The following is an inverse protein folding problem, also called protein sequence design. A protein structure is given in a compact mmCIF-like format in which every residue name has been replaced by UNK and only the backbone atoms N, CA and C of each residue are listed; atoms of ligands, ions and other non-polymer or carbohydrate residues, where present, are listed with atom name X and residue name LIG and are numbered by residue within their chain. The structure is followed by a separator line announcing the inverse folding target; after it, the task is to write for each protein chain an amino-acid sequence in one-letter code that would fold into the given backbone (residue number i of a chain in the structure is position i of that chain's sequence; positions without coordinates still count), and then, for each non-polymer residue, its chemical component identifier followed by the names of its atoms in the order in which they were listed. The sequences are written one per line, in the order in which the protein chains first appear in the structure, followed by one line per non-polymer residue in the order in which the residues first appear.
data_IF_277300870603
#
_entry.id   IF_277300870603
#
_cell.length_a   1.000
_cell.length_b   1.000
_cell.length_c   1.000
_cell.angle_alpha   90.00
_cell.angle_beta   90.00
_cell.angle_gamma   90.00
#
_symmetry.space_group_name_H-M   'P 1'
#
loop_
_entity.id
_entity.type
_entity.pdbx_description
1 polymer ?
#
# COMPACT_ATOMS: atom_id res chain seq x y z
N UNK A 1 38.13 34.45 -15.02
CA UNK A 1 37.91 35.57 -14.29
C UNK A 1 36.89 34.57 -13.36
N UNK A 2 36.94 33.57 -11.97
CA UNK A 2 36.52 32.61 -11.70
C UNK A 2 36.01 33.60 -10.48
N UNK A 3 34.21 33.50 -10.46
CA UNK A 3 33.44 34.41 -9.94
C UNK A 3 33.47 33.94 -8.19
N UNK A 4 34.47 34.89 -7.35
CA UNK A 4 34.74 34.65 -6.02
C UNK A 4 33.25 34.25 -5.16
N UNK A 5 32.16 34.05 -5.54
CA UNK A 5 30.77 33.07 -5.26
C UNK A 5 30.91 32.22 -4.85
N UNK A 6 31.54 31.14 -6.43
CA UNK A 6 31.70 29.58 -6.41
C UNK A 6 32.74 29.56 -5.35
N UNK A 7 33.83 30.32 -5.26
CA UNK A 7 35.16 29.82 -4.14
C UNK A 7 34.37 29.28 -2.86
N UNK A 8 33.62 30.78 -2.59
CA UNK A 8 32.89 30.48 -1.06
C UNK A 8 31.95 29.83 -0.85
N UNK A 9 31.16 29.13 -1.81
CA UNK A 9 30.21 27.90 -1.53
C UNK A 9 31.15 26.60 -1.49
N UNK A 10 32.32 26.57 -2.09
CA UNK A 10 33.69 25.13 -2.19
C UNK A 10 33.85 25.48 -0.31
N UNK A 11 34.44 26.51 0.00
CA UNK A 11 35.01 26.81 1.49
C UNK A 11 33.89 26.60 2.69
N UNK A 12 32.57 26.64 2.50
CA UNK A 12 31.27 26.63 3.16
C UNK A 12 30.84 24.58 3.44
N UNK A 13 30.68 23.90 2.08
CA UNK A 13 30.86 22.90 1.97
C UNK A 13 32.01 21.93 2.73
N UNK A 14 33.36 22.12 2.93
CA UNK A 14 33.90 21.60 3.44
C UNK A 14 33.77 21.91 4.68
N UNK A 15 33.67 23.18 5.39
CA UNK A 15 33.54 22.98 6.50
C UNK A 15 32.39 22.20 7.53
N UNK A 16 31.49 22.36 6.84
CA UNK A 16 30.21 21.44 6.78
C UNK A 16 30.30 19.79 7.25
N UNK A 17 31.30 19.54 5.79
CA UNK A 17 32.05 18.35 5.86
C UNK A 17 32.31 17.59 7.32
N UNK A 18 33.90 18.75 7.69
CA UNK A 18 34.24 18.53 9.20
C UNK A 18 33.91 18.40 10.17
N UNK A 19 32.95 19.06 10.40
CA UNK A 19 31.96 19.50 11.81
C UNK A 19 31.06 17.62 11.72
N UNK A 20 31.01 17.54 10.71
CA UNK A 20 29.89 16.37 10.64
C UNK A 20 30.72 14.89 10.65
N UNK A 21 31.99 14.63 10.79
CA UNK A 21 33.01 13.78 10.69
C UNK A 21 33.41 12.51 11.30
N UNK A 22 32.80 13.24 12.66
CA UNK A 22 32.70 11.92 13.67
C UNK A 22 31.98 11.51 14.20
N UNK A 23 30.32 11.61 13.35
CA UNK A 23 29.02 10.97 13.96
C UNK A 23 28.62 10.50 12.49
N UNK A 24 29.28 9.74 11.41
CA UNK A 24 28.51 9.06 10.35
C UNK A 24 29.68 8.25 9.93
N UNK A 25 29.30 6.77 10.50
CA UNK A 25 29.87 5.66 10.26
C UNK A 25 29.61 5.71 8.81
N UNK A 26 30.81 4.69 8.01
CA UNK A 26 31.12 4.42 6.93
C UNK A 26 29.75 4.06 5.30
N UNK A 27 28.69 3.73 6.10
CA UNK A 27 27.51 3.58 4.80
C UNK A 27 27.08 4.48 3.73
N UNK A 28 27.46 6.02 4.34
CA UNK A 28 26.82 6.87 3.47
C UNK A 28 28.17 7.43 1.75
N UNK A 29 28.79 6.95 1.89
CA UNK A 29 30.12 6.84 0.87
C UNK A 29 29.55 6.42 -0.34
N UNK A 30 29.13 4.98 -0.47
CA UNK A 30 28.07 4.28 -1.30
C UNK A 30 27.02 5.38 -2.17
N UNK A 31 26.83 6.13 -1.49
CA UNK A 31 25.57 7.22 -2.42
C UNK A 31 26.27 8.26 -2.88
N UNK A 32 27.22 8.72 -3.04
CA UNK A 32 27.42 9.66 -3.87
C UNK A 32 27.34 9.24 -5.51
N UNK A 33 27.90 7.69 -6.32
CA UNK A 33 28.00 7.89 -7.20
C UNK A 33 26.57 7.67 -7.98
N UNK A 34 25.50 7.10 -7.31
CA UNK A 34 24.38 7.01 -7.28
C UNK A 34 23.33 8.12 -8.09
N UNK A 35 23.84 9.54 -6.86
CA UNK A 35 23.48 11.17 -7.11
C UNK A 35 23.93 11.49 -8.50
N UNK A 36 25.04 11.16 -9.24
CA UNK A 36 25.77 11.34 -10.18
C UNK A 36 24.72 11.21 -11.60
N UNK A 37 23.98 10.00 -11.03
CA UNK A 37 23.64 9.36 -12.90
C UNK A 37 22.09 9.87 -12.79
N UNK A 38 21.35 10.34 -12.18
CA UNK A 38 20.15 11.23 -11.71
C UNK A 38 20.24 12.74 -12.61
N UNK A 39 21.14 13.44 -12.40
CA UNK A 39 21.66 14.69 -13.21
C UNK A 39 21.58 14.38 -14.60
N UNK A 40 22.40 13.43 -15.01
CA UNK A 40 22.61 13.69 -16.14
C UNK A 40 21.40 13.51 -17.42
N UNK A 41 20.35 12.70 -16.81
CA UNK A 41 19.81 12.43 -17.92
C UNK A 41 18.62 13.59 -17.65
N UNK A 42 18.13 14.18 -17.24
CA UNK A 42 17.31 15.46 -16.85
C UNK A 42 17.55 16.67 -17.68
N UNK A 43 18.77 16.89 -17.82
CA UNK A 43 19.75 18.04 -18.83
C UNK A 43 19.68 17.57 -20.35
N UNK A 44 19.17 16.43 -20.46
CA UNK A 44 19.30 16.39 -21.59
C UNK A 44 17.96 16.38 -22.75
N UNK A 45 16.97 16.72 -22.35
CA UNK A 45 15.93 16.52 -22.76
C UNK A 45 15.25 17.81 -23.96
N UNK A 46 16.58 18.67 -23.95
CA UNK A 46 16.23 19.97 -25.07
C UNK A 46 17.14 19.98 -26.12
N UNK A 47 17.02 19.09 -26.47
CA UNK A 47 17.57 19.23 -28.41
C UNK A 47 16.96 18.49 -29.20
N UNK A 48 16.11 18.88 -30.72
CA UNK A 48 16.25 18.41 -32.10
C UNK A 48 15.48 17.35 -32.39
N UNK A 49 14.58 17.62 -32.96
CA UNK A 49 13.47 16.95 -34.04
C UNK A 49 14.54 16.26 -35.66
N UNK A 50 14.01 15.21 -35.55
CA UNK A 50 15.07 14.68 -37.27
C UNK A 50 14.15 13.91 -37.49
N UNK A 51 12.85 14.13 -38.82
CA UNK A 51 12.66 12.74 -39.52
C UNK A 51 13.51 11.86 -40.14
N UNK A 52 12.90 11.13 -40.32
CA UNK A 52 13.17 9.85 -41.40
C UNK A 52 12.17 8.77 -41.31
N UNK A 53 11.82 8.27 -42.47
CA UNK A 53 10.54 7.65 -42.61
C UNK A 53 10.88 6.04 -43.10
N UNK A 54 10.40 4.95 -43.25
CA UNK A 54 10.57 4.19 -43.85
C UNK A 54 9.59 3.66 -44.27
N UNK A 55 9.69 2.33 -45.51
CA UNK A 55 9.14 2.34 -46.65
C UNK A 55 8.54 1.19 -47.12
N UNK A 56 7.27 0.62 -47.10
CA UNK A 56 7.04 -0.15 -48.87
C UNK A 56 6.97 -1.72 -48.66
N UNK A 57 6.40 -2.68 -48.88
CA UNK A 57 4.47 -2.24 -49.65
C UNK A 57 4.15 -3.90 -49.29
N UNK A 58 2.69 -3.84 -49.56
CA UNK A 58 1.40 -4.77 -50.36
C UNK A 58 1.61 -5.86 -50.64
N UNK A 59 0.73 -6.99 -50.08
CA UNK A 59 0.08 -8.22 -50.98
C UNK A 59 -1.20 -8.19 -50.64
N UNK A 60 -1.45 -8.21 -52.01
CA UNK A 60 -3.40 -8.21 -51.96
C UNK A 60 -3.77 -9.48 -51.82
N UNK A 61 -4.72 -9.87 -51.22
CA UNK A 61 -5.88 -11.44 -51.94
C UNK A 61 -7.23 -11.24 -51.31
N UNK A 62 -7.93 -11.39 -52.20
CA UNK A 62 -9.69 -11.33 -52.29
C UNK A 62 -10.48 -11.66 -51.01
N UNK A 63 -11.36 -11.10 -50.38
CA UNK A 63 -12.56 -11.58 -51.00
C UNK A 63 -13.17 -12.75 -50.54
N UNK A 64 -13.91 -12.89 -49.16
CA UNK A 64 -14.68 -13.99 -48.99
C UNK A 64 -15.49 -13.70 -47.64
N UNK A 65 -16.55 -13.46 -47.41
CA UNK A 65 -17.39 -13.28 -46.16
C UNK A 65 -19.31 -14.30 -46.40
N UNK A 66 -19.53 -14.72 -45.25
CA UNK A 66 -19.15 -15.06 -43.83
C UNK A 66 -19.71 -16.74 -43.53
N UNK A 67 -19.87 -17.01 -42.56
CA UNK A 67 -20.02 -16.79 -40.99
C UNK A 67 -19.52 -17.12 -40.17
N UNK A 68 -19.46 -16.74 -38.62
CA UNK A 68 -19.53 -16.89 -37.15
C UNK A 68 -18.59 -18.24 -36.85
N UNK A 69 -17.71 -17.43 -36.39
CA UNK A 69 -16.88 -18.05 -34.75
C UNK A 69 -16.39 -17.29 -33.35
N UNK A 70 -17.03 -17.26 -32.73
CA UNK A 70 -16.89 -16.91 -31.54
C UNK A 70 -15.32 -15.55 -30.82
N UNK A 71 -15.54 -14.58 -30.79
CA UNK A 71 -15.36 -13.88 -30.18
C UNK A 71 -14.56 -13.78 -28.64
N UNK A 72 -13.58 -14.11 -28.32
CA UNK A 72 -13.26 -14.38 -26.54
C UNK A 72 -13.60 -13.24 -26.05
N UNK A 73 -14.52 -13.47 -25.14
CA UNK A 73 -15.23 -12.41 -23.81
C UNK A 73 -13.69 -11.31 -23.22
N UNK A 74 -14.64 -10.43 -23.70
CA UNK A 74 -13.95 -9.00 -22.92
C UNK A 74 -14.05 -9.38 -21.71
N UNK A 75 -12.82 -9.89 -20.41
CA UNK A 75 -12.77 -9.53 -19.16
C UNK A 75 -13.02 -8.37 -18.72
N UNK A 76 -14.40 -8.78 -18.16
CA UNK A 76 -14.93 -7.61 -17.29
C UNK A 76 -14.30 -7.93 -15.52
N UNK A 77 -13.83 -6.77 -15.10
CA UNK A 77 -13.56 -7.14 -13.70
C UNK A 77 -13.96 -8.00 -12.11
N UNK A 78 -15.03 -8.08 -12.99
CA UNK A 78 -15.96 -9.08 -12.06
C UNK A 78 -15.72 -10.39 -11.90
N UNK A 79 -14.41 -11.01 -12.21
CA UNK A 79 -13.72 -11.88 -12.01
C UNK A 79 -13.02 -12.09 -10.92
N UNK A 80 -12.24 -11.21 -10.13
CA UNK A 80 -11.36 -9.96 -9.86
C UNK A 80 -12.06 -10.53 -7.98
N UNK A 81 -12.95 -9.66 -7.99
CA UNK A 81 -14.44 -9.45 -6.86
C UNK A 81 -14.95 -11.34 -6.37
N UNK A 82 -15.22 -12.01 -7.49
CA UNK A 82 -15.41 -13.62 -7.04
C UNK A 82 -14.79 -14.18 -6.28
N UNK A 83 -13.30 -14.34 -6.58
CA UNK A 83 -12.32 -15.33 -6.15
C UNK A 83 -12.28 -14.86 -4.46
N UNK A 84 -11.95 -13.66 -4.30
CA UNK A 84 -12.11 -12.82 -2.73
C UNK A 84 -13.81 -13.31 -2.03
N UNK A 85 -14.61 -13.42 -2.50
CA UNK A 85 -16.03 -13.78 -1.70
C UNK A 85 -16.30 -15.03 -1.45
N UNK A 86 -15.66 -16.29 -2.42
CA UNK A 86 -15.71 -17.26 -1.63
C UNK A 86 -14.72 -17.95 -0.56
N UNK A 87 -13.98 -16.88 0.39
CA UNK A 87 -13.17 -18.00 1.25
C UNK A 87 -13.70 -17.03 2.56
N UNK A 88 -14.11 -15.82 2.63
CA UNK A 88 -14.64 -14.76 3.35
C UNK A 88 -16.16 -15.41 4.30
N UNK A 89 -16.12 -15.56 5.36
CA UNK A 89 -17.36 -15.86 6.60
C UNK A 89 -18.10 -14.86 6.18
N UNK A 90 -19.91 -15.08 5.96
CA UNK A 90 -20.55 -14.15 5.98
C UNK A 90 -20.98 -12.91 6.22
N UNK A 91 -20.25 -13.38 8.13
CA UNK A 91 -20.04 -12.28 9.10
C UNK A 91 -19.38 -10.97 8.71
N UNK A 92 -18.37 -10.73 7.50
CA UNK A 92 -17.37 -10.19 7.29
C UNK A 92 -17.96 -9.66 6.09
N UNK A 93 -18.25 -10.04 5.39
CA UNK A 93 -18.95 -9.67 3.83
C UNK A 93 -19.52 -8.02 4.20
N UNK A 94 -20.54 -7.83 5.07
CA UNK A 94 -20.41 -6.11 4.73
C UNK A 94 -19.26 -5.57 5.19
N UNK A 95 -18.66 -5.87 5.91
CA UNK A 95 -17.16 -5.07 6.39
C UNK A 95 -16.10 -4.74 5.42
N UNK A 96 -16.04 -5.88 4.48
CA UNK A 96 -15.36 -5.49 3.10
C UNK A 96 -15.89 -5.34 2.09
N UNK A 97 -17.22 -5.11 1.59
CA UNK A 97 -17.73 -3.93 0.73
C UNK A 97 -17.68 -2.98 1.71
N UNK A 98 -17.84 -2.33 2.53
CA UNK A 98 -17.91 -1.18 3.36
C UNK A 98 -16.20 -0.35 3.30
N UNK A 99 -15.49 -1.22 3.60
CA UNK A 99 -14.24 -1.08 2.89
C UNK A 99 -13.84 -0.52 1.48
N UNK A 100 -14.58 -1.74 0.53
CA UNK A 100 -13.99 -0.92 -0.74
C UNK A 100 -14.84 0.58 -0.90
N UNK A 101 -16.53 0.79 -0.46
CA UNK A 101 -17.16 1.39 -0.74
C UNK A 101 -16.16 2.99 -0.17
N UNK A 102 -15.73 2.72 1.36
CA UNK A 102 -14.51 4.25 1.52
C UNK A 102 -13.05 4.30 0.85
N UNK A 103 -12.56 2.88 0.72
CA UNK A 103 -11.82 3.43 -0.46
C UNK A 103 -11.65 3.98 -1.58
N UNK A 104 -12.83 3.92 -2.18
CA UNK A 104 -12.75 4.51 -3.65
C UNK A 104 -13.69 6.05 -3.01
N UNK A 105 -14.00 5.86 -2.05
CA UNK A 105 -14.41 7.46 -1.62
C UNK A 105 -13.21 8.52 -1.58
N UNK A 106 -12.43 7.46 -0.48
CA UNK A 106 -10.64 8.39 -0.77
C UNK A 106 -10.13 8.85 -1.17
N UNK A 107 -10.12 7.65 -2.57
CA UNK A 107 -9.67 8.16 -3.58
C UNK A 107 -9.73 9.12 -4.66
N UNK A 108 -11.81 8.99 -4.91
CA UNK A 108 -11.93 10.07 -5.49
C UNK A 108 -11.60 11.19 -4.90
N UNK A 109 -11.95 11.36 -3.77
CA UNK A 109 -11.04 12.85 -2.56
C UNK A 109 -9.55 12.90 -3.21
N UNK A 110 -9.04 12.60 -3.08
CA UNK A 110 -7.67 12.17 -3.39
C UNK A 110 -7.43 13.09 -4.33
N UNK A 111 -7.97 12.43 -5.92
CA UNK A 111 -8.09 12.73 -7.30
C UNK A 111 -8.74 14.20 -7.20
N UNK A 112 -9.59 14.40 -6.66
CA UNK A 112 -10.13 15.93 -6.21
C UNK A 112 -9.09 16.96 -5.62
N UNK A 113 -7.69 16.37 -5.68
CA UNK A 113 -7.47 17.34 -4.60
C UNK A 113 -8.01 18.25 -3.49
N UNK A 114 -8.97 17.58 -3.10
CA UNK A 114 -9.53 17.71 -1.64
C UNK A 114 -9.18 17.50 -0.54
N UNK A 115 -8.60 16.64 -0.35
CA UNK A 115 -7.90 15.82 1.24
C UNK A 115 -6.50 15.53 0.73
N UNK A 116 -6.03 15.71 1.91
CA UNK A 116 -4.41 15.44 1.88
C UNK A 116 -3.40 14.63 2.03
N UNK A 117 -2.58 14.12 0.75
CA UNK A 117 -1.97 13.35 -0.02
C UNK A 117 -1.62 12.19 1.39
N UNK A 118 -1.34 12.85 2.38
CA UNK A 118 -0.91 12.08 4.00
C UNK A 118 -2.40 11.25 4.15
N UNK A 119 -3.58 11.88 4.42
CA UNK A 119 -4.88 11.80 4.64
C UNK A 119 -4.97 10.37 3.72
N UNK A 120 -5.09 10.55 2.35
CA UNK A 120 -5.26 9.29 1.56
C UNK A 120 -4.25 8.01 1.76
N UNK A 121 -2.81 7.97 1.75
CA UNK A 121 -2.30 6.91 2.11
C UNK A 121 -2.50 6.66 3.45
N UNK A 122 -2.14 7.19 4.25
CA UNK A 122 -2.67 6.47 5.53
C UNK A 122 -3.89 6.05 5.89
N UNK A 123 -4.85 6.44 4.93
CA UNK A 123 -6.31 5.40 4.83
C UNK A 123 -6.49 4.10 4.06
N UNK A 124 -5.76 4.03 3.06
CA UNK A 124 -5.62 3.31 2.22
C UNK A 124 -4.47 2.19 3.16
N UNK A 125 -3.60 2.41 3.63
CA UNK A 125 -2.68 1.80 4.00
C UNK A 125 -3.73 0.85 5.27
N UNK A 126 -4.59 1.87 6.19
CA UNK A 126 -5.53 1.14 7.21
C UNK A 126 -6.14 -0.15 6.59
N UNK A 127 -6.91 0.67 5.25
CA UNK A 127 -8.14 -0.50 4.58
C UNK A 127 -7.06 -1.61 3.77
N UNK A 128 -5.86 -1.57 3.60
CA UNK A 128 -5.33 -3.01 2.90
C UNK A 128 -4.63 -3.68 4.18
N UNK A 129 -4.57 -2.78 5.08
CA UNK A 129 -4.40 -3.66 6.39
C UNK A 129 -5.31 -4.08 7.10
N UNK A 130 -6.34 -3.86 7.02
CA UNK A 130 -7.97 -4.28 7.56
C UNK A 130 -7.91 -5.96 6.76
N UNK A 131 -7.85 -5.76 5.39
CA UNK A 131 -8.50 -6.88 4.32
C UNK A 131 -7.94 -7.47 4.48
N UNK A 132 -6.55 -7.75 4.57
CA UNK A 132 -5.20 -8.41 5.07
C UNK A 132 -5.93 -9.30 6.71
N UNK A 133 -6.19 -8.78 7.39
CA UNK A 133 -6.14 -9.02 8.66
C UNK A 133 -7.62 -10.10 9.31
N UNK A 134 -8.84 -9.84 8.08
CA UNK A 134 -9.74 -10.16 8.18
C UNK A 134 -9.96 -12.10 8.27
N UNK A 135 -9.22 -12.25 7.07
CA UNK A 135 -9.43 -13.88 6.64
C UNK A 135 -8.32 -14.20 8.51
N UNK A 136 -7.56 -13.57 9.04
CA UNK A 136 -6.73 -14.37 9.91
C UNK A 136 -7.81 -14.57 11.63
N UNK A 137 -8.44 -13.60 11.11
CA UNK A 137 -9.66 -13.46 12.21
C UNK A 137 -10.99 -14.72 11.92
N UNK A 138 -11.01 -14.99 11.06
CA UNK A 138 -11.97 -15.84 10.62
C UNK A 138 -11.34 -17.29 11.11
N UNK A 139 -9.90 -17.35 10.54
CA UNK A 139 -9.25 -18.54 11.41
C UNK A 139 -8.91 -18.66 13.32
N UNK A 140 -8.90 -17.87 13.44
CA UNK A 140 -8.93 -17.62 15.08
C UNK A 140 -9.94 -18.05 15.95
N UNK A 141 -11.52 -17.45 15.05
CA UNK A 141 -12.92 -17.93 15.04
C UNK A 141 -12.81 -17.48 16.66
N UNK A 142 -12.81 -16.47 17.34
CA UNK A 142 -12.80 -15.90 18.22
C UNK A 142 -14.06 -14.28 17.90
N UNK A 143 -15.58 -14.92 18.43
CA UNK A 143 -16.62 -13.59 18.05
C UNK A 143 -16.42 -12.39 18.88
N UNK A 144 -15.56 -12.42 19.80
CA UNK A 144 -15.67 -11.02 20.77
C UNK A 144 -14.30 -9.90 20.17
N UNK A 145 -13.40 -10.76 19.14
CA UNK A 145 -12.41 -9.85 18.35
C UNK A 145 -13.33 -9.96 17.05
N UNK A 146 -14.20 -10.81 16.42
CA UNK A 146 -14.48 -10.52 15.26
C UNK A 146 -15.54 -9.43 15.55
N UNK A 147 -16.75 -9.52 16.58
CA UNK A 147 -17.27 -8.47 16.38
C UNK A 147 -16.69 -6.93 16.97
N UNK A 148 -15.77 -7.06 17.54
CA UNK A 148 -15.22 -5.75 17.53
C UNK A 148 -14.31 -4.72 16.56
N UNK A 149 -13.75 -5.98 15.67
CA UNK A 149 -13.45 -5.37 14.19
C UNK A 149 -14.65 -5.05 13.43
N UNK A 150 -15.69 -5.79 13.31
CA UNK A 150 -16.81 -5.23 12.64
C UNK A 150 -17.41 -3.73 12.90
N UNK A 151 -17.84 -3.71 14.75
CA UNK A 151 -18.25 -2.47 14.94
C UNK A 151 -17.03 -1.30 14.78
N UNK A 152 -15.69 -1.78 15.17
CA UNK A 152 -14.32 -0.84 14.41
C UNK A 152 -14.82 -0.02 13.17
N UNK A 153 -14.63 -1.00 11.95
CA UNK A 153 -14.82 -0.66 10.88
C UNK A 153 -16.60 0.06 10.51
N UNK A 154 -18.01 -0.91 10.91
CA UNK A 154 -19.15 -0.01 10.46
C UNK A 154 -19.36 0.93 11.03
N UNK A 155 -18.64 1.36 12.24
CA UNK A 155 -19.30 2.39 13.37
C UNK A 155 -18.21 2.98 13.86
N UNK A 156 -16.99 2.75 14.14
CA UNK A 156 -16.17 3.78 14.82
C UNK A 156 -15.16 4.41 13.37
N UNK A 157 -15.09 3.64 12.47
CA UNK A 157 -14.34 4.54 11.30
C UNK A 157 -15.41 5.10 10.19
N UNK A 158 -16.70 4.35 10.09
CA UNK A 158 -17.65 5.16 8.90
C UNK A 158 -17.35 6.32 9.73
N UNK A 159 -18.08 6.82 11.03
CA UNK A 159 -18.86 7.31 11.76
C UNK A 159 -17.57 8.84 12.19
N UNK A 160 -16.57 8.34 11.74
CA UNK A 160 -15.05 9.15 11.59
C UNK A 160 -14.75 9.55 10.24
N UNK A 161 -14.84 8.80 9.53
CA UNK A 161 -14.32 9.37 7.69
C UNK A 161 -15.57 9.73 7.37
N UNK A 162 -17.00 9.30 7.38
CA UNK A 162 -18.17 9.99 6.79
C UNK A 162 -18.13 11.52 6.84
N UNK A 163 -18.12 11.72 7.93
CA UNK A 163 -18.34 13.43 8.07
C UNK A 163 -17.29 13.88 7.75
N UNK A 164 -15.92 13.47 8.05
CA UNK A 164 -14.83 14.30 7.75
C UNK A 164 -15.01 14.50 5.79
N UNK A 165 -15.54 13.49 5.65
CA UNK A 165 -15.22 13.59 3.85
C UNK A 165 -16.13 14.38 3.48
N UNK A 166 -17.51 15.12 4.39
CA UNK A 166 -18.48 15.82 3.85
C UNK A 166 -17.99 17.53 4.09
N UNK A 167 -17.09 17.60 5.20
CA UNK A 167 -16.62 18.82 5.25
C UNK A 167 -15.82 19.79 3.95
N UNK A 168 -16.28 20.93 4.06
CA UNK A 168 -15.05 21.97 2.82
C UNK A 168 -13.76 21.50 3.04
N UNK A 169 -13.23 21.87 1.90
CA UNK A 169 -11.67 21.24 1.59
C UNK A 169 -10.97 22.57 2.68
N UNK A 170 -11.22 23.29 2.94
CA UNK A 170 -10.75 24.30 3.81
C UNK A 170 -10.78 23.56 5.52
N UNK A 171 -11.95 23.39 5.71
CA UNK A 171 -12.39 23.26 7.14
C UNK A 171 -12.04 21.21 7.08
N UNK A 172 -11.38 20.29 6.12
CA UNK A 172 -10.65 19.41 6.12
C UNK A 172 -9.01 19.58 6.52
N UNK A 173 -8.30 20.67 6.22
CA UNK A 173 -7.21 20.78 6.46
C UNK A 173 -7.08 21.52 7.58
N UNK A 174 -8.42 22.15 8.03
CA UNK A 174 -7.61 22.69 9.47
C UNK A 174 -8.32 21.28 10.59
N UNK A 175 -9.02 20.35 10.30
CA UNK A 175 -9.37 19.41 11.14
C UNK A 175 -8.57 18.15 10.66
N UNK A 176 -7.34 18.36 9.83
CA UNK A 176 -6.37 16.89 9.39
C UNK A 176 -6.01 16.53 10.54
N UNK A 177 -5.58 16.99 11.28
CA UNK A 177 -4.94 15.95 12.20
C UNK A 177 -6.30 15.59 13.42
N UNK A 178 -7.57 15.74 13.72
CA UNK A 178 -8.15 15.28 13.81
C UNK A 178 -8.13 13.41 13.38
N UNK A 179 -8.45 13.70 11.95
CA UNK A 179 -8.99 12.46 10.90
C UNK A 179 -7.11 11.61 11.70
N UNK A 180 -6.17 12.37 11.40
CA UNK A 180 -4.70 11.50 11.34
C UNK A 180 -4.73 10.33 12.45
N UNK A 181 -4.82 11.60 13.80
CA UNK A 181 -5.12 10.92 15.09
C UNK A 181 -6.06 9.55 14.94
N UNK A 182 -7.25 10.06 14.79
CA UNK A 182 -8.20 8.75 14.90
C UNK A 182 -7.89 7.26 13.79
N UNK A 183 -7.38 7.91 12.61
CA UNK A 183 -6.89 6.76 12.06
C UNK A 183 -5.76 6.01 12.40
N UNK A 184 -4.87 6.81 13.29
CA UNK A 184 -3.68 6.16 14.14
C UNK A 184 -4.18 5.37 15.14
N UNK A 185 -4.95 5.66 15.62
CA UNK A 185 -5.35 4.76 17.15
C UNK A 185 -6.59 4.06 16.68
N UNK A 186 -7.43 3.49 15.67
CA UNK A 186 -7.78 2.62 15.35
C UNK A 186 -6.01 1.41 14.42
N UNK A 187 -5.51 1.74 13.26
CA UNK A 187 -4.26 1.34 13.71
C UNK A 187 -3.87 0.71 14.36
N UNK A 188 -3.44 1.06 16.08
CA UNK A 188 -3.38 0.52 17.33
C UNK A 188 -3.33 -0.72 17.84
N UNK A 189 -4.87 0.26 17.50
CA UNK A 189 -6.55 -1.01 18.10
C UNK A 189 -5.97 -2.33 17.05
N UNK A 190 -5.90 -2.40 15.66
CA UNK A 190 -5.75 -3.30 14.77
C UNK A 190 -4.37 -4.33 15.14
N UNK A 191 -3.12 -3.27 15.58
CA UNK A 191 -1.80 -4.07 15.64
C UNK A 191 -2.25 -4.99 17.41
N UNK A 192 -2.81 -3.85 17.91
CA UNK A 192 -3.16 -4.90 19.69
C UNK A 192 -3.97 -6.58 18.93
N UNK A 193 -4.76 -6.34 18.29
CA UNK A 193 -5.44 -7.24 17.94
C UNK A 193 -4.65 -8.64 16.82
N UNK A 194 -3.38 -8.04 16.13
CA UNK A 194 -2.75 -9.19 15.35
C UNK A 194 -1.54 -9.31 16.19
N UNK A 195 -1.26 -8.70 17.85
CA UNK A 195 -0.26 -9.56 18.72
C UNK A 195 -1.08 -10.45 19.27
N UNK A 196 -2.28 -10.34 19.70
CA UNK A 196 -3.31 -11.25 20.05
C UNK A 196 -3.81 -12.39 19.45
N UNK A 197 -3.33 -12.68 17.69
CA UNK A 197 -3.64 -13.44 17.00
C UNK A 197 -1.92 -14.18 16.92
N UNK A 198 -1.12 -13.36 16.95
CA UNK A 198 0.21 -13.86 16.78
C UNK A 198 0.52 -14.86 18.03
N UNK A 199 -0.08 -14.47 19.07
CA UNK A 199 0.26 -14.88 20.63
C UNK A 199 -0.23 -16.33 20.60
N UNK A 200 -1.49 -16.26 20.16
CA UNK A 200 -2.09 -17.62 20.01
C UNK A 200 -1.56 -18.45 19.01
N UNK A 201 -1.24 -18.09 17.90
CA UNK A 201 -0.23 -19.35 17.08
C UNK A 201 0.73 -19.73 17.88
N UNK A 202 1.27 -18.34 18.29
CA UNK A 202 2.99 -19.08 19.34
C UNK A 202 2.75 -20.65 20.04
N UNK A 203 1.16 -20.07 21.06
CA UNK A 203 0.52 -21.32 21.46
C UNK A 203 0.83 -22.70 20.81
N UNK A 204 -0.22 -22.72 19.86
CA UNK A 204 -0.35 -23.12 19.22
C UNK A 204 0.74 -24.29 18.36
N UNK A 205 1.74 -23.37 18.13
CA UNK A 205 2.87 -24.18 17.36
C UNK A 205 4.01 -24.96 18.89
N UNK A 206 3.70 -23.91 20.10
CA UNK A 206 4.16 -24.75 21.35
C UNK A 206 4.33 -26.54 21.69
N UNK A 207 2.99 -26.52 21.40
CA UNK A 207 1.85 -27.38 21.43
C UNK A 207 2.12 -28.54 20.65
N UNK A 208 2.39 -28.18 19.51
CA UNK A 208 2.22 -28.73 18.36
C UNK A 208 3.49 -29.72 18.29
N UNK A 209 5.12 -28.77 18.84
CA UNK A 209 5.68 -28.88 18.95
C UNK A 209 6.66 -29.82 20.02
N UNK A 210 6.02 -29.75 21.02
CA UNK A 210 5.69 -30.78 22.57
C UNK A 210 5.35 -31.55 21.68
N UNK A 211 4.33 -32.11 21.57
CA UNK A 211 3.45 -33.31 21.09
C UNK A 211 4.33 -33.95 19.70
N UNK A 212 4.92 -33.17 19.05
CA UNK A 212 5.99 -34.04 18.27
C UNK A 212 6.82 -34.42 19.15
N UNK A 213 7.63 -33.50 19.82
CA UNK A 213 8.43 -34.12 20.30
C UNK A 213 8.05 -35.09 21.39
N UNK A 214 7.06 -35.27 22.13
CA UNK A 214 6.68 -36.85 22.81
C UNK A 214 6.57 -38.08 22.23
N UNK A 215 5.79 -37.77 20.80
CA UNK A 215 6.14 -38.81 20.04
C UNK A 215 7.20 -39.12 19.59
N UNK A 216 7.80 -38.90 18.86
CA UNK A 216 9.20 -39.49 18.48
C UNK A 216 10.22 -39.70 19.27
N UNK A 217 9.98 -38.82 20.88
CA UNK A 217 10.98 -39.42 22.21
C UNK A 217 10.43 -41.13 22.55
N UNK A 218 9.36 -41.14 22.16
CA UNK A 218 9.05 -42.26 23.29
C UNK A 218 8.84 -43.49 21.89
N UNK A 219 8.88 -43.26 20.48
CA UNK A 219 8.79 -44.21 19.93
C UNK A 219 10.48 -44.84 19.23
N UNK A 220 11.44 -44.26 19.72
CA UNK A 220 12.85 -44.65 20.20
C UNK A 220 13.31 -45.31 21.36
N UNK A 221 11.98 -45.55 21.96
CA UNK A 221 12.33 -46.72 23.23
C UNK A 221 11.97 -48.29 22.77
N UNK A 222 11.46 -48.53 21.44
CA UNK A 222 11.01 -50.30 20.94
C UNK A 222 12.23 -50.23 19.95
#
# INVERSE_FOLDING_TARGET
MIKKKVVLWTSAGYLFALITSPIIPELFSLLIPLAGLGTGVYLEGKKKTTNIPDVVPIESAEQNVPPEQDLPPKQQPEQRSRRHAEQVSPEFAPVLEYLEILEDMIISEGQKNNLDDEIVDKSLALFARLQRVIPLLQELNNDSINHTIRRLVLKDLNGFITPFLRLSSETKTKNRRMLLNGLKDINMKITSIVETIEHKDLIELQTKADLIHSRYSDSDQY
#
